data_IF_728650131756
#
_entry.id   IF_728650131756
#
_cell.length_a   1.000
_cell.length_b   1.000
_cell.length_c   1.000
_cell.angle_alpha   90.00
_cell.angle_beta   90.00
_cell.angle_gamma   90.00
#
_symmetry.space_group_name_H-M   'P 1'
#
loop_
_entity.id
_entity.type
_entity.pdbx_description
1 polymer ?
#
# COMPACT_ATOMS: atom_id res chain seq x y z
N UNK A 1 19.77 6.59 6.51
CA UNK A 1 20.23 5.68 5.03
C UNK A 1 19.76 6.43 3.98
N UNK A 2 20.45 6.78 2.75
CA UNK A 2 20.09 7.66 1.58
C UNK A 2 21.03 7.20 0.31
N UNK A 3 20.01 7.43 -1.00
CA UNK A 3 20.70 7.03 -2.17
C UNK A 3 21.50 7.72 -2.89
N UNK A 4 22.79 7.28 -3.21
CA UNK A 4 23.79 7.81 -3.65
C UNK A 4 24.46 7.95 -5.45
N UNK A 5 23.23 6.90 -5.70
CA UNK A 5 23.10 6.98 -7.68
C UNK A 5 21.77 6.39 -7.69
N UNK A 6 21.49 7.30 -8.86
CA UNK A 6 20.05 5.92 -9.72
C UNK A 6 20.37 6.19 -10.86
N UNK A 7 19.96 4.68 -11.35
CA UNK A 7 20.12 5.14 -13.04
C UNK A 7 18.92 4.12 -13.43
N UNK A 8 18.42 4.85 -14.91
CA UNK A 8 17.02 3.93 -15.20
C UNK A 8 17.38 3.91 -16.74
N UNK A 9 16.76 2.57 -17.30
CA UNK A 9 16.58 2.15 -18.51
C UNK A 9 15.50 1.78 -19.26
N UNK A 10 15.11 2.24 -20.33
CA UNK A 10 13.46 2.42 -21.14
C UNK A 10 12.53 2.64 -19.78
N UNK A 11 12.57 3.33 -18.68
CA UNK A 11 11.84 3.64 -17.45
C UNK A 11 10.99 4.86 -17.70
N UNK A 12 9.66 4.70 -17.86
CA UNK A 12 8.53 5.60 -17.97
C UNK A 12 9.33 6.57 -19.19
N UNK A 13 9.34 7.50 -19.18
CA UNK A 13 9.76 8.75 -20.38
C UNK A 13 11.39 8.41 -20.43
N UNK A 14 12.31 7.78 -19.83
CA UNK A 14 13.32 7.90 -20.01
C UNK A 14 14.22 6.72 -20.70
N UNK A 15 14.97 6.90 -21.73
CA UNK A 15 15.46 6.30 -22.78
C UNK A 15 16.78 5.66 -22.01
N UNK A 16 17.65 6.37 -21.48
CA UNK A 16 18.65 5.89 -20.35
C UNK A 16 19.21 7.53 -19.43
N UNK A 17 19.28 6.91 -18.04
CA UNK A 17 19.68 8.34 -17.43
C UNK A 17 19.80 7.67 -16.04
N UNK A 18 21.18 8.63 -15.99
CA UNK A 18 22.58 8.28 -14.50
C UNK A 18 22.52 9.61 -13.76
N UNK A 19 22.35 9.26 -12.85
CA UNK A 19 22.17 10.61 -11.72
C UNK A 19 22.89 10.24 -9.92
N UNK A 20 24.12 11.23 -9.88
CA UNK A 20 24.88 11.19 -8.79
C UNK A 20 23.89 12.01 -7.82
N UNK A 21 23.36 11.51 -6.48
CA UNK A 21 22.31 12.13 -5.45
C UNK A 21 23.07 12.09 -3.94
N UNK A 22 23.14 13.73 -3.70
CA UNK A 22 23.79 13.79 -2.14
C UNK A 22 22.97 12.96 -1.45
N UNK A 23 23.39 13.16 0.07
CA UNK A 23 22.94 13.26 1.32
C UNK A 23 22.33 14.51 1.35
N UNK A 24 20.88 14.74 2.21
CA UNK A 24 20.51 15.89 2.64
C UNK A 24 19.48 16.14 1.72
N UNK A 25 19.05 17.33 1.41
CA UNK A 25 17.45 18.22 0.89
C UNK A 25 18.42 18.18 -0.96
N UNK A 26 17.11 17.78 -1.79
CA UNK A 26 17.96 17.50 -3.04
C UNK A 26 16.42 17.98 -3.81
N UNK A 27 16.64 19.33 -4.91
CA UNK A 27 15.75 19.42 -5.40
C UNK A 27 15.60 19.17 -6.91
N UNK A 28 14.60 18.36 -7.38
CA UNK A 28 14.78 18.18 -9.09
C UNK A 28 13.75 19.44 -9.71
N UNK A 29 14.13 20.29 -10.41
CA UNK A 29 13.12 21.48 -11.01
C UNK A 29 13.06 21.34 -12.17
N UNK A 30 12.13 21.73 -12.71
CA UNK A 30 11.64 21.95 -14.04
C UNK A 30 10.06 21.54 -14.58
N UNK A 31 9.65 22.09 -15.79
CA UNK A 31 8.15 22.14 -16.49
C UNK A 31 7.65 20.22 -16.24
N UNK A 32 6.19 20.68 -16.12
CA UNK A 32 5.25 19.68 -16.25
C UNK A 32 5.64 18.47 -17.25
N UNK A 33 5.99 17.49 -16.59
CA UNK A 33 5.81 16.16 -18.13
C UNK A 33 7.38 15.80 -18.37
N UNK A 34 8.59 16.75 -17.73
CA UNK A 34 10.30 16.57 -18.15
C UNK A 34 10.43 15.34 -17.46
N UNK A 35 9.57 14.92 -16.89
CA UNK A 35 10.15 13.16 -16.12
C UNK A 35 10.69 13.38 -14.54
N UNK A 36 10.56 14.05 -13.83
CA UNK A 36 10.58 14.50 -12.52
C UNK A 36 10.40 13.32 -11.47
N UNK A 37 8.68 13.65 -11.46
CA UNK A 37 7.77 12.68 -11.20
C UNK A 37 8.67 10.84 -11.61
N UNK A 38 9.08 10.57 -12.34
CA UNK A 38 9.45 9.33 -13.00
C UNK A 38 10.90 9.09 -12.12
N UNK A 39 12.02 9.64 -12.14
CA UNK A 39 13.18 9.38 -11.17
C UNK A 39 12.69 9.95 -10.33
N UNK A 40 11.44 10.13 -9.18
CA UNK A 40 11.20 9.89 -8.21
C UNK A 40 10.39 8.33 -7.19
N UNK A 41 9.27 8.14 -8.32
CA UNK A 41 8.83 7.01 -8.67
C UNK A 41 9.50 5.54 -8.70
N UNK A 42 10.50 5.86 -9.69
CA UNK A 42 11.52 4.48 -9.57
C UNK A 42 12.10 4.86 -8.04
N UNK A 43 12.43 5.61 -7.04
CA UNK A 43 13.13 5.15 -5.90
C UNK A 43 11.99 4.77 -5.04
N UNK A 44 10.60 5.18 -5.10
CA UNK A 44 9.40 4.71 -3.79
C UNK A 44 9.68 3.47 -4.82
N UNK A 45 9.21 3.11 -6.00
CA UNK A 45 9.44 1.56 -6.51
C UNK A 45 10.47 0.12 -5.95
N UNK A 46 11.67 0.76 -5.73
CA UNK A 46 12.25 0.50 -5.08
C UNK A 46 12.19 -0.23 -3.49
N UNK A 47 11.34 1.03 -2.40
CA UNK A 47 10.97 0.95 -1.15
C UNK A 47 10.09 0.06 -1.68
N UNK A 48 8.75 0.20 -2.32
CA UNK A 48 7.68 -0.85 -2.30
C UNK A 48 7.08 -1.99 -3.24
N UNK A 49 7.70 -2.18 -4.43
CA UNK A 49 7.43 -2.45 -5.29
C UNK A 49 6.19 -2.45 -6.26
N UNK A 50 5.83 -1.03 -5.33
CA UNK A 50 4.53 -0.70 -6.34
C UNK A 50 4.70 0.76 -6.63
N UNK A 51 4.31 0.67 -7.93
CA UNK A 51 3.73 2.63 -8.06
C UNK A 51 3.12 3.51 -7.60
N UNK A 52 2.98 4.62 -7.19
CA UNK A 52 1.91 5.56 -6.40
C UNK A 52 0.96 6.05 -7.36
N UNK A 53 1.28 5.89 -8.89
CA UNK A 53 0.35 6.39 -9.87
C UNK A 53 -0.17 5.30 -10.81
N UNK A 54 0.26 3.64 -10.44
CA UNK A 54 -0.20 3.24 -11.50
C UNK A 54 -0.45 1.88 -10.47
N UNK A 55 -1.46 1.19 -10.88
CA UNK A 55 -1.76 -0.40 -10.18
C UNK A 55 -1.01 -1.93 -10.79
N UNK A 56 0.01 -1.48 -12.23
CA UNK A 56 0.57 -2.72 -12.54
C UNK A 56 1.73 -2.05 -13.33
N UNK A 57 2.87 -2.74 -13.38
CA UNK A 57 4.46 -2.18 -13.91
C UNK A 57 4.28 -2.11 -15.18
N UNK A 58 3.20 -2.66 -15.99
CA UNK A 58 3.64 -2.47 -17.79
C UNK A 58 3.71 -0.70 -18.35
N UNK A 59 3.16 -0.14 -17.60
CA UNK A 59 3.17 1.37 -17.82
C UNK A 59 4.42 2.12 -17.22
N UNK A 60 4.91 1.76 -16.30
CA UNK A 60 6.36 1.51 -15.81
C UNK A 60 7.63 1.43 -17.18
N UNK A 61 7.32 0.71 -17.92
CA UNK A 61 8.01 0.22 -19.13
C UNK A 61 7.84 1.14 -20.32
N UNK A 62 9.33 1.47 -20.53
CA UNK A 62 9.04 3.19 -21.99
C UNK A 62 8.47 2.50 -22.72
N UNK A 63 7.17 3.15 -23.74
CA UNK A 63 6.59 2.48 -24.63
C UNK A 63 7.25 2.03 -25.85
N UNK A 64 6.90 1.35 -26.22
CA UNK A 64 7.87 0.05 -27.89
C UNK A 64 8.58 -1.16 -26.57
N UNK A 65 8.99 -0.65 -25.18
CA UNK A 65 9.95 -1.59 -25.00
C UNK A 65 9.70 -3.03 -24.18
N UNK A 66 10.42 -3.58 -24.47
CA UNK A 66 9.87 -5.23 -23.26
C UNK A 66 9.97 -5.28 -21.76
N UNK A 67 11.08 -4.53 -21.27
CA UNK A 67 11.69 -4.46 -20.24
C UNK A 67 11.97 -2.64 -19.72
N UNK A 68 12.37 -2.87 -18.18
CA UNK A 68 12.87 -1.46 -18.11
C UNK A 68 13.59 -1.97 -16.63
N UNK A 69 14.69 -1.37 -16.20
CA UNK A 69 15.65 -1.42 -15.19
C UNK A 69 16.10 0.07 -14.57
N UNK A 70 15.44 -0.39 -13.55
CA UNK A 70 16.17 0.70 -12.13
C UNK A 70 17.01 -0.19 -11.23
N UNK A 71 17.88 0.89 -11.37
CA UNK A 71 19.43 0.40 -10.60
C UNK A 71 19.44 1.63 -9.61
N UNK A 72 20.27 1.31 -8.35
CA UNK A 72 20.20 2.19 -7.23
C UNK A 72 21.85 1.73 -6.67
N UNK A 73 22.40 2.42 -5.94
CA UNK A 73 23.10 2.30 -5.18
C UNK A 73 22.51 2.86 -3.41
N UNK A 74 22.62 2.43 -2.65
CA UNK A 74 22.11 2.61 -1.54
C UNK A 74 23.25 3.03 -0.37
N UNK A 75 23.23 3.78 0.72
CA UNK A 75 24.62 4.05 1.48
C UNK A 75 23.98 3.74 2.69
N UNK A 76 24.47 2.81 3.67
CA UNK A 76 23.27 2.72 4.67
C UNK A 76 24.80 2.26 5.99
N UNK A 77 24.78 2.79 7.26
CA UNK A 77 26.09 2.48 8.14
C UNK A 77 27.17 2.23 7.53
N UNK A 78 27.67 3.25 6.10
CA UNK A 78 28.66 3.60 5.25
C UNK A 78 29.36 2.45 4.54
N UNK A 79 28.33 1.42 4.42
CA UNK A 79 28.10 0.45 3.42
C UNK A 79 27.19 1.11 2.25
N UNK A 80 27.79 0.64 0.82
CA UNK A 80 26.99 0.67 -0.11
C UNK A 80 26.17 -0.72 -0.69
N UNK A 81 25.65 -0.51 -0.62
CA UNK A 81 24.49 -2.13 -1.37
C UNK A 81 23.97 -1.12 -3.10
N UNK A 82 24.29 -2.42 -3.64
CA UNK A 82 23.82 -2.04 -5.38
C UNK A 82 22.07 -3.37 -5.54
N UNK A 83 21.39 -1.96 -5.70
CA UNK A 83 19.79 -2.77 -5.78
C UNK A 83 19.83 -2.11 -7.03
N UNK A 84 19.04 -3.44 -8.22
CA UNK A 84 18.65 -3.54 -9.33
C UNK A 84 17.30 -4.18 -9.77
N UNK A 85 16.29 -4.07 -10.01
CA UNK A 85 15.01 -4.10 -10.23
C UNK A 85 14.62 -4.29 -11.93
N UNK A 86 14.68 -5.39 -12.47
CA UNK A 86 14.26 -5.51 -13.64
C UNK A 86 12.84 -5.16 -14.06
N UNK A 87 12.17 -5.02 -14.78
CA UNK A 87 10.45 -5.04 -14.79
C UNK A 87 10.45 -5.28 -15.93
N UNK A 88 9.76 -6.70 -16.17
CA UNK A 88 9.32 -7.68 -17.61
C UNK A 88 7.74 -7.44 -18.18
N UNK A 89 7.64 -7.02 -19.59
CA UNK A 89 6.31 -7.00 -19.70
C UNK A 89 5.30 -8.60 -20.08
N UNK A 90 4.72 -8.67 -18.98
CA UNK A 90 4.24 -9.91 -18.98
C UNK A 90 4.77 -11.58 -18.84
N UNK A 91 5.83 -10.88 -18.13
CA UNK A 91 6.86 -11.73 -17.43
C UNK A 91 7.27 -11.71 -16.08
N UNK A 92 7.54 -12.79 -15.23
CA UNK A 92 7.85 -12.26 -13.64
C UNK A 92 9.28 -11.25 -13.86
N UNK A 93 9.16 -10.09 -12.71
CA UNK A 93 10.44 -8.93 -12.77
C UNK A 93 10.92 -9.90 -11.96
N UNK A 94 12.37 -9.21 -12.04
CA UNK A 94 13.84 -9.81 -11.75
C UNK A 94 14.28 -9.07 -11.12
N UNK A 95 15.74 -9.71 -10.14
CA UNK A 95 16.00 -8.33 -8.95
C UNK A 95 17.59 -8.79 -9.12
N UNK A 96 18.70 -8.03 -8.53
CA UNK A 96 19.62 -8.50 -8.42
C UNK A 96 20.21 -7.28 -7.14
N UNK A 97 20.87 -8.33 -6.12
CA UNK A 97 21.38 -7.30 -5.07
C UNK A 97 23.08 -7.26 -5.13
N UNK A 98 24.00 -6.76 -5.10
CA UNK A 98 25.19 -6.31 -5.76
C UNK A 98 25.54 -6.99 -6.93
N UNK A 99 24.59 -6.97 -8.18
CA UNK A 99 24.85 -7.76 -9.15
C UNK A 99 24.72 -8.87 -9.66
N UNK A 100 24.58 -9.46 -8.12
CA UNK A 100 24.23 -10.82 -8.04
C UNK A 100 22.96 -11.39 -7.98
N UNK A 101 21.88 -11.61 -9.23
CA UNK A 101 20.89 -12.66 -8.95
C UNK A 101 20.19 -12.75 -7.94
N UNK A 102 18.86 -12.25 -7.15
CA UNK A 102 18.36 -13.26 -6.02
C UNK A 102 16.97 -14.11 -6.82
N UNK A 103 16.59 -14.81 -6.36
CA UNK A 103 16.13 -15.89 -6.66
C UNK A 103 14.40 -15.55 -7.30
N UNK A 104 13.93 -14.39 -6.11
CA UNK A 104 12.36 -13.54 -6.04
C UNK A 104 13.09 -11.77 -6.17
N UNK A 105 12.08 -11.40 -6.60
CA UNK A 105 12.44 -9.83 -6.73
C UNK A 105 12.42 -9.10 -5.38
N UNK A 106 11.30 -10.02 -4.29
CA UNK A 106 11.39 -9.62 -2.69
C UNK A 106 12.19 -9.73 -1.88
N UNK A 107 13.26 -10.73 -2.80
CA UNK A 107 14.70 -11.02 -1.68
C UNK A 107 15.39 -9.63 -1.64
N UNK A 108 15.57 -8.75 -2.40
CA UNK A 108 15.67 -7.17 -2.40
C UNK A 108 14.76 -6.54 -1.51
N UNK A 109 13.48 -6.43 -0.58
CA UNK A 109 12.93 -5.91 0.20
C UNK A 109 13.53 -5.40 1.07
N UNK A 110 13.26 -4.22 1.92
CA UNK A 110 14.08 -3.64 3.01
C UNK A 110 15.50 -3.40 2.78
N UNK A 111 15.64 -3.30 1.37
CA UNK A 111 16.97 -2.76 1.12
C UNK A 111 17.06 -1.46 0.97
N UNK A 112 15.77 -0.67 0.55
CA UNK A 112 15.58 0.16 0.97
C UNK A 112 14.14 1.02 1.35
N UNK A 113 14.10 2.18 2.21
CA UNK A 113 12.93 2.55 2.83
C UNK A 113 12.87 3.66 2.31
N UNK A 114 11.24 3.87 2.23
CA UNK A 114 10.98 5.30 1.70
C UNK A 114 9.54 6.02 1.90
N UNK A 115 9.19 7.34 1.74
CA UNK A 115 7.69 7.64 1.94
C UNK A 115 7.92 8.73 1.18
N UNK A 116 7.16 8.61 0.26
CA UNK A 116 6.38 9.65 -0.98
C UNK A 116 5.04 9.96 0.02
N UNK A 117 5.54 11.50 -0.73
CA UNK A 117 4.35 12.30 -0.75
C UNK A 117 3.71 12.66 -1.92
N UNK A 118 2.54 12.99 -2.12
CA UNK A 118 2.21 13.07 -3.89
C UNK A 118 0.88 13.39 -3.98
N UNK A 119 0.32 14.57 -5.21
CA UNK A 119 -0.73 14.38 -4.97
C UNK A 119 -2.32 13.42 -5.03
N UNK A 120 -1.85 12.74 -5.17
CA UNK A 120 -2.51 10.93 -5.46
C UNK A 120 -2.85 10.81 -3.93
N UNK A 121 -2.19 10.97 -2.79
CA UNK A 121 -2.35 10.98 -1.70
C UNK A 121 -3.93 10.82 -0.99
N UNK A 122 -4.31 12.17 -1.70
CA UNK A 122 -5.85 12.72 -1.24
C UNK A 122 -7.03 11.35 -1.90
N UNK A 123 -6.16 10.40 -2.06
CA UNK A 123 -7.09 8.92 -2.89
C UNK A 123 -6.99 8.39 -1.42
N UNK A 124 -6.33 8.16 -0.66
CA UNK A 124 -6.14 7.42 1.16
C UNK A 124 -7.24 7.58 1.25
N UNK A 125 -7.87 9.18 1.47
CA UNK A 125 -8.92 9.84 2.32
C UNK A 125 -10.32 9.58 1.79
N UNK A 126 -10.61 10.48 0.12
CA UNK A 126 -11.33 10.15 -0.44
C UNK A 126 -12.07 8.85 -1.08
N UNK A 127 -10.71 8.20 -1.63
CA UNK A 127 -10.95 6.88 -2.58
C UNK A 127 -11.65 5.54 -1.80
N UNK A 128 -11.61 4.46 -2.85
CA UNK A 128 -11.89 3.60 -2.34
C UNK A 128 -11.01 2.64 -1.25
N UNK A 129 -11.33 1.80 -0.44
CA UNK A 129 -10.68 0.86 0.41
C UNK A 129 -9.30 -0.12 -0.31
N UNK A 130 -9.49 0.15 -1.38
CA UNK A 130 -8.57 -0.47 -1.92
C UNK A 130 -6.84 0.31 -1.58
N UNK A 131 -7.21 1.52 -1.95
CA UNK A 131 -6.19 2.75 -1.87
C UNK A 131 -5.35 2.71 -0.69
N UNK A 132 -6.17 2.41 0.37
CA UNK A 132 -5.70 2.50 2.15
C UNK A 132 -5.68 0.99 2.08
N UNK A 133 -5.88 -0.06 1.50
CA UNK A 133 -5.26 -1.37 1.94
C UNK A 133 -4.05 -1.85 1.29
N UNK A 134 -3.53 -0.46 0.03
CA UNK A 134 -2.23 -1.17 -0.64
C UNK A 134 -1.57 -0.03 0.20
N UNK A 135 -1.72 0.89 0.89
CA UNK A 135 -1.09 1.61 1.81
C UNK A 135 -0.79 1.20 3.15
N UNK A 136 -1.75 0.35 3.47
CA UNK A 136 -1.04 -0.53 4.65
C UNK A 136 -0.08 -1.70 4.44
N UNK A 137 -0.01 -2.33 3.32
CA UNK A 137 0.15 -3.57 2.29
C UNK A 137 1.49 -3.39 2.26
N UNK A 138 1.59 -2.13 1.77
CA UNK A 138 3.44 -1.44 1.36
C UNK A 138 4.04 -0.78 2.50
N UNK A 139 3.54 -0.41 3.32
CA UNK A 139 4.05 0.08 4.36
C UNK A 139 4.79 -1.44 5.66
N UNK A 140 3.58 -2.60 5.20
CA UNK A 140 4.21 -3.64 6.22
C UNK A 140 5.44 -4.28 5.53
N UNK A 141 5.12 -4.38 3.98
CA UNK A 141 6.33 -4.56 3.20
C UNK A 141 7.66 -3.88 3.52
N UNK A 142 8.18 -2.63 3.77
CA UNK A 142 9.09 -2.30 4.50
C UNK A 142 9.62 -2.32 5.84
N UNK A 143 8.48 -2.63 6.53
CA UNK A 143 8.99 -3.03 7.59
C UNK A 143 9.35 -4.32 8.17
N UNK A 144 8.69 -5.33 7.43
CA UNK A 144 8.57 -6.87 7.51
C UNK A 144 8.55 -7.68 6.03
N UNK A 145 9.67 -7.66 5.46
CA UNK A 145 9.49 -8.09 4.18
C UNK A 145 9.02 -9.81 3.93
N UNK A 146 9.03 -10.22 4.91
CA UNK A 146 8.30 -11.78 5.23
C UNK A 146 6.75 -11.61 4.82
N UNK A 147 6.07 -10.33 5.07
CA UNK A 147 4.97 -10.23 4.63
C UNK A 147 4.60 -10.07 3.37
N UNK A 148 5.43 -9.68 2.37
CA UNK A 148 5.24 -9.82 1.08
C UNK A 148 5.37 -10.89 0.60
N UNK A 149 5.62 -12.26 0.90
CA UNK A 149 5.21 -13.49 0.55
C UNK A 149 4.18 -13.87 1.32
N UNK A 150 3.54 -13.55 2.18
CA UNK A 150 2.25 -13.96 2.83
C UNK A 150 1.23 -13.26 1.73
N UNK A 151 1.24 -11.94 1.54
CA UNK A 151 0.36 -11.25 0.56
C UNK A 151 0.05 -12.03 -0.64
N UNK A 152 1.91 -12.07 -1.54
CA UNK A 152 1.67 -12.70 -2.89
C UNK A 152 1.11 -14.13 -2.64
N UNK A 153 1.31 -15.09 -1.58
CA UNK A 153 0.22 -15.91 -1.61
C UNK A 153 -1.36 -16.24 -1.40
N UNK A 154 -1.66 -15.16 -0.38
CA UNK A 154 -3.14 -14.49 -0.42
C UNK A 154 -4.03 -14.19 -1.60
N UNK A 155 -3.24 -13.44 -2.24
CA UNK A 155 -3.77 -13.20 -4.00
C UNK A 155 -3.41 -14.30 -4.62
N UNK A 156 -2.66 -14.92 -4.39
CA UNK A 156 -2.64 -16.01 -5.39
C UNK A 156 -3.72 -17.03 -4.96
N UNK A 157 -4.05 -17.24 -3.70
CA UNK A 157 -4.90 -18.33 -3.24
C UNK A 157 -6.34 -17.95 -3.79
N UNK A 158 -6.59 -16.82 -3.40
CA UNK A 158 -7.66 -15.82 -4.09
C UNK A 158 -8.42 -15.64 -5.44
N UNK A 159 -7.39 -16.13 -5.88
CA UNK A 159 -7.52 -15.96 -7.70
C UNK A 159 -8.19 -17.31 -7.72
N UNK A 160 -7.38 -18.53 -7.68
CA UNK A 160 -7.70 -19.70 -7.65
C UNK A 160 -9.27 -20.42 -6.81
N UNK A 161 -9.06 -19.76 -5.62
CA UNK A 161 -10.82 -19.88 -4.99
C UNK A 161 -12.02 -18.98 -6.04
N UNK A 162 -11.38 -17.89 -5.93
CA UNK A 162 -12.90 -16.97 -7.07
C UNK A 162 -12.94 -17.59 -8.70
N UNK A 163 -12.05 -18.09 -9.06
CA UNK A 163 -12.52 -19.02 -10.19
C UNK A 163 -12.82 -20.45 -10.10
N UNK A 164 -12.84 -20.84 -8.63
CA UNK A 164 -13.49 -22.30 -8.92
C UNK A 164 -15.20 -21.76 -8.16
N UNK A 165 -15.39 -20.89 -7.27
CA UNK A 165 -16.66 -20.85 -7.09
C UNK A 165 -16.96 -19.88 -8.26
N UNK A 166 -16.29 -19.26 -9.36
CA UNK A 166 -17.20 -19.05 -10.84
C UNK A 166 -17.75 -20.32 -11.62
N UNK A 167 -17.00 -21.13 -11.37
CA UNK A 167 -17.20 -22.48 -12.13
C UNK A 167 -18.10 -23.78 -11.79
N UNK A 168 -18.12 -23.46 -10.16
CA UNK A 168 -19.26 -24.26 -9.42
C UNK A 168 -20.85 -23.64 -9.74
N UNK A 169 -20.40 -22.52 -9.18
CA UNK A 169 -21.68 -21.55 -9.40
C UNK A 169 -22.36 -21.78 -11.02
N UNK A 170 -21.33 -21.62 -11.86
CA UNK A 170 -22.20 -21.74 -13.10
C UNK A 170 -23.17 -23.49 -13.66
N UNK A 171 -22.21 -24.23 -13.27
CA UNK A 171 -22.73 -25.67 -13.00
C UNK A 171 -24.01 -25.92 -12.21
N UNK A 172 -24.04 -25.21 -11.42
CA UNK A 172 -25.49 -25.30 -9.69
C UNK A 172 -26.55 -24.49 -10.72
N UNK A 173 -26.25 -23.17 -11.30
CA UNK A 173 -27.12 -22.62 -12.15
C UNK A 173 -27.61 -23.75 -13.44
N UNK A 174 -26.87 -24.37 -13.97
CA UNK A 174 -27.06 -24.71 -15.28
C UNK A 174 -28.23 -25.90 -15.30
N UNK A 175 -28.20 -26.58 -13.73
CA UNK A 175 -28.71 -27.94 -13.36
C UNK A 175 -30.36 -27.43 -12.24
N UNK A 176 -30.15 -25.92 -12.33
CA UNK A 176 -31.58 -25.38 -11.83
C UNK A 176 -31.98 -24.33 -12.94
N UNK A 177 -31.66 -24.17 -14.05
CA UNK A 177 -32.33 -23.66 -15.40
C UNK A 177 -32.65 -24.79 -16.22
N UNK A 178 -32.19 -26.08 -16.30
CA UNK A 178 -32.61 -27.15 -16.96
C UNK A 178 -34.15 -28.13 -16.34
N UNK A 179 -35.39 -27.58 -17.07
CA UNK A 179 -36.15 -28.20 -16.27
C UNK A 179 -36.42 -29.39 -17.32
N UNK A 180 -35.90 -31.02 -16.58
CA UNK A 180 -36.07 -32.11 -17.37
C UNK A 180 -35.05 -33.28 -16.79
N UNK A 181 -35.66 -34.16 -16.54
CA UNK A 181 -34.75 -35.48 -16.33
C UNK A 181 -34.10 -35.75 -15.09
N UNK A 182 -34.56 -35.99 -14.06
CA UNK A 182 -33.60 -36.90 -13.07
C UNK A 182 -33.16 -38.10 -13.80
N UNK A 183 -32.84 -38.50 -14.51
CA UNK A 183 -31.62 -39.55 -14.75
C UNK A 183 -30.36 -39.60 -15.24
N UNK A 184 -29.78 -40.19 -13.86
CA UNK A 184 -28.45 -40.60 -14.38
C UNK A 184 -27.44 -40.24 -13.74
N UNK A 185 -26.45 -41.10 -12.18
CA UNK A 185 -26.27 -40.95 -11.20
C UNK A 185 -24.68 -40.59 -11.15
N UNK A 186 -24.06 -39.81 -12.11
CA UNK A 186 -22.65 -39.36 -11.91
C UNK A 186 -22.59 -37.83 -11.58
N UNK A 187 -23.49 -37.07 -11.71
CA UNK A 187 -23.44 -35.44 -11.65
C UNK A 187 -23.10 -35.50 -9.81
N UNK A 188 -23.10 -36.68 -8.68
CA UNK A 188 -22.94 -36.20 -7.23
C UNK A 188 -21.33 -36.00 -7.45
N UNK A 189 -21.10 -36.62 -7.95
CA UNK A 189 -19.46 -36.91 -7.73
C UNK A 189 -18.61 -35.63 -8.48
N UNK A 190 -18.71 -34.88 -9.35
CA UNK A 190 -18.33 -33.75 -9.76
C UNK A 190 -18.80 -32.69 -8.81
N UNK A 191 -19.84 -32.40 -8.43
CA UNK A 191 -19.87 -31.26 -6.76
C UNK A 191 -19.12 -31.84 -5.85
N UNK A 192 -18.81 -32.88 -5.41
CA UNK A 192 -18.89 -32.98 -4.39
C UNK A 192 -17.44 -32.95 -4.52
N UNK A 193 -16.43 -33.10 -5.69
CA UNK A 193 -15.07 -33.14 -5.77
C UNK A 193 -14.82 -31.79 -6.05
N UNK A 194 -15.38 -30.61 -7.00
CA UNK A 194 -15.37 -29.10 -6.44
C UNK A 194 -15.64 -28.78 -4.89
N UNK A 195 -16.39 -28.70 -4.31
CA UNK A 195 -16.69 -29.07 -2.95
C UNK A 195 -15.40 -29.26 -2.10
N UNK A 196 -15.12 -30.27 -1.76
CA UNK A 196 -13.63 -29.97 -1.03
C UNK A 196 -12.51 -30.18 -1.61
N UNK A 197 -12.36 -29.60 -2.85
CA UNK A 197 -11.06 -28.49 -3.79
C UNK A 197 -11.69 -27.13 -2.91
N UNK A 198 -12.74 -26.56 -3.09
CA UNK A 198 -12.91 -25.36 -2.27
C UNK A 198 -12.14 -25.16 -0.88
N UNK A 199 -12.63 -26.58 0.20
CA UNK A 199 -12.35 -26.34 1.31
C UNK A 199 -10.93 -26.35 1.59
N UNK A 200 -10.00 -27.56 0.98
CA UNK A 200 -8.66 -26.75 0.40
C UNK A 200 -7.95 -25.35 0.37
N UNK A 201 -8.90 -25.01 -0.93
CA UNK A 201 -8.31 -23.08 -0.90
C UNK A 201 -8.76 -22.56 0.51
N UNK A 202 -10.22 -23.02 1.10
CA UNK A 202 -10.61 -22.34 2.23
C UNK A 202 -9.48 -22.47 3.32
N UNK A 203 -8.66 -23.57 3.80
CA UNK A 203 -7.92 -23.87 4.69
C UNK A 203 -6.32 -22.89 4.17
N UNK A 204 -6.22 -22.93 2.93
CA UNK A 204 -4.96 -21.80 2.41
C UNK A 204 -5.59 -19.91 2.51
N UNK A 205 -6.71 -20.15 2.11
CA UNK A 205 -6.73 -18.72 2.20
C UNK A 205 -6.85 -17.92 3.38
N UNK A 206 -7.77 -19.09 4.50
CA UNK A 206 -7.71 -18.36 5.87
C UNK A 206 -6.42 -18.62 6.87
N UNK A 207 -5.46 -19.24 6.73
CA UNK A 207 -4.17 -19.50 6.67
C UNK A 207 -3.32 -18.32 6.08
N UNK A 208 -3.39 -17.74 5.15
CA UNK A 208 -2.75 -16.73 4.41
C UNK A 208 -3.46 -15.20 5.07
N UNK A 209 -4.59 -15.54 5.30
CA UNK A 209 -5.34 -14.28 5.20
C UNK A 209 -5.23 -13.91 6.79
N UNK A 210 -5.46 -14.62 7.69
CA UNK A 210 -5.60 -14.51 9.37
C UNK A 210 -3.81 -13.65 9.32
N UNK A 211 -3.27 -13.96 8.54
CA UNK A 211 -1.53 -13.54 8.92
C UNK A 211 -1.53 -11.92 8.46
N UNK A 212 -2.12 -11.66 7.47
CA UNK A 212 -2.28 -10.43 6.62
C UNK A 212 -3.26 -9.57 7.84
N UNK A 213 -4.50 -10.45 8.49
CA UNK A 213 -5.09 -9.31 9.19
C UNK A 213 -4.48 -8.87 10.50
N UNK A 214 -3.98 -9.73 10.77
CA UNK A 214 -3.27 -9.67 12.28
C UNK A 214 -1.91 -8.44 11.80
N UNK A 215 -1.33 -9.24 10.56
CA UNK A 215 -0.33 -7.60 10.50
C UNK A 215 -0.80 -6.28 10.08
N UNK A 216 -1.51 -6.24 9.50
CA UNK A 216 -2.51 -5.01 9.46
C UNK A 216 -2.94 -4.18 11.00
N UNK A 217 -3.91 -5.13 11.54
CA UNK A 217 -4.31 -4.75 12.61
C UNK A 217 -2.73 -4.13 14.05
N UNK A 218 -1.58 -4.87 14.18
CA UNK A 218 -0.70 -4.48 14.75
C UNK A 218 0.19 -3.50 14.03
N UNK A 219 -0.04 -3.31 13.03
CA UNK A 219 0.46 -1.45 12.33
C UNK A 219 -0.37 -0.78 12.17
N UNK A 220 -1.83 -0.87 12.01
CA UNK A 220 -2.45 0.41 13.11
C UNK A 220 -2.60 0.11 13.99
N UNK A 221 -2.50 -0.53 14.74
CA UNK A 221 -2.18 -0.04 16.46
C UNK A 221 -0.75 0.82 16.49
N UNK A 222 0.37 0.69 16.05
CA UNK A 222 1.24 1.36 16.04
C UNK A 222 1.38 2.78 15.13
N UNK A 223 0.49 2.61 13.97
CA UNK A 223 0.26 3.78 13.24
C UNK A 223 -0.12 5.01 13.89
N UNK A 224 -1.18 4.59 14.70
CA UNK A 224 -1.97 5.53 15.89
C UNK A 224 -1.42 6.37 16.09
N UNK A 225 -0.54 6.44 17.06
CA UNK A 225 -0.07 7.67 18.01
C UNK A 225 0.77 8.73 16.94
N UNK A 226 1.77 8.22 15.71
CA UNK A 226 2.41 8.74 15.29
C UNK A 226 1.51 10.10 13.98
N UNK A 227 0.61 9.25 13.58
CA UNK A 227 -0.67 10.12 12.57
C UNK A 227 -1.18 10.89 13.57
N UNK A 228 -1.81 10.86 14.44
CA UNK A 228 -2.47 11.63 15.84
C UNK A 228 -1.79 13.02 15.83
N UNK A 229 -0.15 12.91 16.17
CA UNK A 229 0.93 13.60 16.19
C UNK A 229 1.40 14.20 15.28
N UNK A 230 1.48 13.65 14.00
CA UNK A 230 1.56 14.72 13.00
C UNK A 230 0.24 15.56 12.34
N UNK A 231 -0.80 14.62 12.97
CA UNK A 231 -2.01 15.45 12.32
C UNK A 231 -1.97 16.92 13.22
N UNK A 232 -1.62 16.61 14.05
CA UNK A 232 -1.96 17.49 15.30
C UNK A 232 -0.65 19.19 15.38
N UNK A 233 0.51 18.88 14.79
CA UNK A 233 1.59 19.64 13.94
C UNK A 233 1.20 20.20 12.50
N UNK A 234 0.56 19.54 11.75
CA UNK A 234 -0.06 20.11 10.13
C UNK A 234 -1.45 20.72 10.01
N UNK A 235 -2.14 20.21 11.20
CA UNK A 235 -3.61 20.97 11.12
C UNK A 235 -3.24 22.29 12.19
N UNK A 236 -2.30 22.30 13.09
CA UNK A 236 -2.64 22.99 14.45
C UNK A 236 -3.86 23.07 15.39
N UNK A 237 -3.55 21.66 15.72
CA UNK A 237 -4.76 21.02 16.57
C UNK A 237 -6.33 21.32 16.33
N UNK A 238 -6.85 21.17 15.37
CA UNK A 238 -8.21 21.64 14.77
C UNK A 238 -8.78 19.76 15.21
N UNK A 239 -9.04 19.33 15.82
CA UNK A 239 -9.71 17.77 15.78
C UNK A 239 -8.42 17.28 16.07
N UNK A 240 -9.17 15.78 16.58
CA UNK A 240 -8.41 14.73 16.36
C UNK A 240 -8.25 13.63 15.19
N UNK A 241 -7.43 13.24 14.70
CA UNK A 241 -7.29 12.28 13.67
C UNK A 241 -7.20 10.79 14.33
N UNK A 242 -8.06 9.73 14.19
CA UNK A 242 -8.08 8.44 14.90
C UNK A 242 -8.43 7.98 13.72
N UNK A 243 -7.23 6.51 14.10
CA UNK A 243 -7.52 5.39 12.96
C UNK A 243 -7.86 4.39 13.49
N UNK A 244 -9.16 3.57 12.66
CA UNK A 244 -9.46 2.16 13.21
C UNK A 244 -9.62 1.17 11.80
N UNK A 245 -9.22 -0.12 12.06
CA UNK A 245 -9.41 -1.71 11.29
C UNK A 245 -10.33 -1.91 11.17
N UNK A 246 -11.22 -1.86 10.18
CA UNK A 246 -12.49 -2.89 10.16
C UNK A 246 -12.39 -3.75 8.76
N UNK A 247 -12.55 -4.91 9.59
CA UNK A 247 -12.32 -6.33 9.26
C UNK A 247 -13.98 -6.77 8.58
N UNK A 248 -13.78 -7.68 7.14
CA UNK A 248 -14.84 -7.98 7.18
C UNK A 248 -15.33 -9.28 7.76
N UNK A 249 -14.37 -10.26 8.71
CA UNK A 249 -14.53 -11.59 9.45
C UNK A 249 -15.81 -10.68 10.17
N UNK A 250 -15.46 -9.31 10.80
CA UNK A 250 -16.26 -8.60 12.27
C UNK A 250 -17.81 -8.35 11.60
N UNK A 251 -17.56 -8.16 10.32
CA UNK A 251 -18.84 -7.72 9.50
C UNK A 251 -19.61 -8.92 9.54
N UNK A 252 -19.10 -9.75 9.17
CA UNK A 252 -19.33 -11.31 8.64
C UNK A 252 -20.46 -11.71 9.92
N UNK A 253 -20.08 -11.70 11.46
CA UNK A 253 -20.77 -12.46 12.37
C UNK A 253 -22.34 -12.37 12.31
N UNK A 254 -23.03 -13.40 12.70
CA UNK A 254 -24.11 -14.02 12.91
C UNK A 254 -24.64 -12.99 13.73
N UNK A 255 -24.31 -12.26 14.45
CA UNK A 255 -24.92 -11.16 15.59
C UNK A 255 -25.08 -9.56 15.30
N UNK A 256 -23.93 -9.66 14.43
CA UNK A 256 -23.99 -8.25 13.95
C UNK A 256 -24.35 -7.74 12.34
N UNK A 257 -25.35 -8.56 11.59
CA UNK A 257 -25.97 -8.76 10.70
C UNK A 257 -27.81 -7.85 10.79
N UNK A 258 -28.05 -6.63 10.21
CA UNK A 258 -27.32 -5.34 9.76
C UNK A 258 -28.59 -4.49 10.38
N UNK A 259 -28.45 -3.51 11.09
CA UNK A 259 -28.54 -1.95 11.50
C UNK A 259 -27.31 -1.32 10.63
N UNK A 260 -26.58 -1.86 10.33
CA UNK A 260 -25.20 -0.47 9.91
C UNK A 260 -25.73 -0.14 7.90
N UNK A 261 -26.58 0.77 8.92
CA UNK A 261 -26.79 1.93 7.35
C UNK A 261 -25.44 2.19 6.74
N UNK A 262 -25.47 2.62 5.56
CA UNK A 262 -24.20 3.10 5.04
C UNK A 262 -23.93 4.11 5.17
N UNK A 263 -22.57 4.38 5.85
CA UNK A 263 -21.87 5.42 6.73
C UNK A 263 -21.89 5.51 7.83
N UNK A 264 -22.83 5.23 8.42
CA UNK A 264 -22.52 5.61 9.86
C UNK A 264 -21.47 4.22 10.60
N UNK A 265 -19.83 4.05 11.14
CA UNK A 265 -19.62 3.61 12.42
C UNK A 265 -20.95 4.31 13.59
N UNK A 266 -21.32 3.48 13.99
CA UNK A 266 -22.31 3.68 15.29
C UNK A 266 -21.17 4.98 16.35
N UNK A 267 -22.01 6.43 16.03
CA UNK A 267 -21.77 7.18 16.80
C UNK A 267 -21.53 7.11 18.39
N UNK A 268 -22.41 5.65 18.55
CA UNK A 268 -22.34 5.49 19.82
C UNK A 268 -20.98 4.98 20.35
N UNK A 269 -20.70 5.89 21.75
CA UNK A 269 -19.83 5.33 22.43
C UNK A 269 -20.19 3.25 22.72
N UNK A 270 -19.86 2.72 21.86
CA UNK A 270 -19.56 1.28 21.17
C UNK A 270 -18.32 1.23 22.45
N UNK A 271 -18.22 0.42 23.74
CA UNK A 271 -17.66 0.56 24.64
C UNK A 271 -16.05 0.47 24.28
N UNK A 272 -15.54 1.31 24.88
CA UNK A 272 -13.73 1.49 24.38
C UNK A 272 -13.39 -0.12 24.46
N UNK A 273 -13.89 -0.64 25.71
CA UNK A 273 -13.42 -2.08 26.02
C UNK A 273 -13.71 -3.28 24.90
N UNK A 274 -15.22 -3.44 24.41
CA UNK A 274 -15.41 -4.12 23.24
C UNK A 274 -14.44 -3.53 21.78
N UNK A 275 -14.21 -2.75 21.61
CA UNK A 275 -13.33 -2.31 20.32
C UNK A 275 -11.94 -2.87 20.94
N UNK A 276 -11.07 -3.09 21.87
CA UNK A 276 -10.04 -3.21 22.30
C UNK A 276 -9.84 -4.85 22.76
N UNK A 277 -11.13 -5.35 22.99
CA UNK A 277 -11.42 -6.85 22.52
C UNK A 277 -11.60 -7.55 21.22
N UNK A 278 -11.70 -6.92 20.67
CA UNK A 278 -12.10 -7.14 19.10
C UNK A 278 -10.45 -6.94 18.45
N UNK A 279 -9.90 -6.04 18.58
CA UNK A 279 -8.36 -5.82 18.01
C UNK A 279 -7.59 -6.80 18.64
N UNK A 280 -7.78 -7.00 20.14
CA UNK A 280 -6.90 -7.96 20.72
C UNK A 280 -7.30 -9.46 19.97
N UNK A 281 -8.39 -9.81 19.74
CA UNK A 281 -8.65 -10.61 19.00
C UNK A 281 -8.63 -10.80 17.35
N UNK A 282 -8.50 -9.88 16.57
CA UNK A 282 -8.12 -9.62 15.40
C UNK A 282 -6.22 -9.70 15.43
N UNK A 283 -5.46 -9.91 16.64
CA UNK A 283 -4.00 -9.83 16.54
C UNK A 283 -3.80 -11.25 16.72
N UNK A 284 -4.80 -12.55 16.95
CA UNK A 284 -4.82 -13.60 17.36
C UNK A 284 -4.81 -14.81 16.14
N UNK A 285 -3.78 -14.70 14.93
CA UNK A 285 -3.46 -15.26 13.83
C UNK A 285 -4.81 -16.89 13.70
N UNK A 286 -4.34 -17.76 14.97
CA UNK A 286 -4.79 -18.63 15.02
C UNK A 286 -6.13 -18.70 14.79
N UNK A 287 -6.93 -17.49 15.71
CA UNK A 287 -8.34 -17.49 16.31
C UNK A 287 -8.84 -16.85 15.01
N UNK A 288 -8.22 -15.53 14.20
CA UNK A 288 -8.56 -15.30 13.02
C UNK A 288 -8.90 -15.98 11.97
N UNK A 289 -7.89 -17.26 11.88
CA UNK A 289 -8.28 -18.26 11.02
C UNK A 289 -9.30 -19.07 11.17
N UNK A 290 -9.20 -19.40 12.23
CA UNK A 290 -10.75 -20.18 12.39
C UNK A 290 -11.83 -19.95 12.36
N UNK A 291 -12.04 -18.35 12.52
CA UNK A 291 -13.36 -17.60 12.51
C UNK A 291 -13.26 -17.07 10.85
N UNK A 292 -12.06 -17.11 9.92
CA UNK A 292 -12.48 -17.29 8.32
C UNK A 292 -12.89 -18.45 8.11
N UNK A 293 -12.73 -19.83 8.74
CA UNK A 293 -12.93 -20.77 7.86
C UNK A 293 -14.82 -20.58 7.84
N UNK A 294 -14.94 -20.66 9.38
CA UNK A 294 -16.42 -21.24 9.37
C UNK A 294 -17.45 -19.50 9.11
N UNK A 295 -16.65 -18.27 8.75
CA UNK A 295 -17.86 -17.44 7.90
C UNK A 295 -17.76 -17.60 6.28
N UNK A 296 -16.53 -18.34 5.79
CA UNK A 296 -16.68 -19.31 4.86
C UNK A 296 -17.07 -19.87 4.57
N UNK A 297 -17.80 -21.05 5.56
CA UNK A 297 -18.12 -22.25 5.16
C UNK A 297 -19.74 -21.76 5.47
N UNK A 298 -20.07 -20.59 5.86
CA UNK A 298 -21.45 -20.15 6.61
C UNK A 298 -21.65 -19.35 4.96
N UNK A 299 -21.06 -18.45 4.72
CA UNK A 299 -21.13 -17.70 3.20
C UNK A 299 -21.36 -18.32 2.20
N UNK A 300 -20.65 -19.62 2.10
CA UNK A 300 -20.45 -20.68 0.85
C UNK A 300 -21.49 -20.37 -0.10
N UNK A 301 -22.94 -20.61 0.18
CA UNK A 301 -24.03 -20.31 -0.69
C UNK A 301 -23.97 -19.24 -1.30
N UNK A 302 -23.77 -17.64 -0.73
CA UNK A 302 -23.64 -16.56 -1.50
C UNK A 302 -22.48 -16.68 -2.19
N UNK A 303 -21.44 -16.82 -1.77
CA UNK A 303 -20.53 -16.95 -2.78
C UNK A 303 -20.07 -17.68 -3.79
N UNK A 304 -20.89 -18.63 -4.12
CA UNK A 304 -21.14 -19.46 -4.98
C UNK A 304 -22.44 -19.00 -6.17
N UNK A 305 -23.43 -18.02 -5.84
CA UNK A 305 -24.27 -17.67 -6.26
C UNK A 305 -23.45 -16.26 -6.94
N UNK A 306 -22.37 -15.34 -6.13
CA UNK A 306 -22.14 -14.42 -7.05
C UNK A 306 -20.57 -14.64 -7.63
N UNK A 307 -20.49 -15.81 -7.21
CA UNK A 307 -18.96 -16.17 -7.85
C UNK A 307 -17.54 -15.14 -7.76
N UNK A 308 -17.52 -14.63 -6.06
CA UNK A 308 -16.69 -13.90 -5.56
C UNK A 308 -16.62 -14.37 -4.01
N UNK A 309 -15.27 -14.31 -3.61
CA UNK A 309 -15.28 -14.43 -1.97
C UNK A 309 -15.98 -13.20 -1.08
N UNK A 310 -16.46 -12.99 -0.42
CA UNK A 310 -17.67 -12.40 0.55
C UNK A 310 -16.68 -12.06 2.36
N UNK A 311 -15.91 -12.74 2.35
CA UNK A 311 -14.93 -12.22 3.54
C UNK A 311 -13.29 -12.73 3.43
N UNK A 312 -12.61 -11.61 4.19
CA UNK A 312 -10.74 -11.87 4.21
C UNK A 312 -10.59 -10.20 3.70
N UNK A 313 -8.82 -10.57 4.41
CA UNK A 313 -8.46 -9.11 4.25
C UNK A 313 -8.99 -8.11 2.93
N UNK A 314 -9.05 -8.81 1.73
CA UNK A 314 -9.24 -8.10 0.48
C UNK A 314 -10.67 -7.28 0.58
N UNK A 315 -11.26 -7.80 1.46
CA UNK A 315 -12.58 -6.69 1.32
C UNK A 315 -12.51 -6.06 3.00
N UNK A 316 -11.20 -5.57 3.84
CA UNK A 316 -10.61 -4.88 5.05
C UNK A 316 -10.88 -3.30 4.54
N UNK A 317 -10.81 -2.98 5.45
CA UNK A 317 -10.77 -0.86 5.22
C UNK A 317 -9.79 -0.67 6.65
N UNK A 318 -9.51 0.34 6.15
CA UNK A 318 -8.99 1.55 7.14
C UNK A 318 -9.92 2.69 7.33
N UNK A 319 -10.50 2.96 8.37
CA UNK A 319 -11.19 3.87 8.64
C UNK A 319 -10.43 5.18 9.23
N UNK A 320 -10.48 6.52 8.62
CA UNK A 320 -10.48 7.49 9.53
C UNK A 320 -11.37 8.46 9.74
N UNK A 321 -11.14 8.80 11.19
CA UNK A 321 -12.14 9.81 11.37
C UNK A 321 -11.36 11.46 12.29
N UNK A 322 -12.15 12.60 12.45
CA UNK A 322 -11.45 13.13 13.08
C UNK A 322 -12.67 14.09 13.49
N UNK A 323 -12.56 13.92 14.80
CA UNK A 323 -13.35 14.94 15.82
C UNK A 323 -14.56 13.90 16.17
N UNK A 324 -14.07 12.66 16.02
CA UNK A 324 -15.39 11.31 15.94
C UNK A 324 -16.07 11.22 14.71
N UNK A 325 -16.05 12.06 13.85
CA UNK A 325 -16.48 11.97 12.39
C UNK A 325 -16.20 10.84 11.06
N UNK A 326 -16.48 10.42 10.66
CA UNK A 326 -16.09 9.62 9.18
C UNK A 326 -15.15 11.18 8.31
N UNK A 327 -13.68 10.62 8.09
CA UNK A 327 -13.41 11.81 7.10
C UNK A 327 -14.09 11.58 5.57
N UNK A 328 -14.31 10.76 5.09
CA UNK A 328 -14.74 10.89 3.91
C UNK A 328 -16.18 11.04 3.90
N UNK A 329 -16.42 12.44 3.03
CA UNK A 329 -17.97 12.91 3.29
C UNK A 329 -17.91 14.12 3.94
N UNK A 330 -17.23 14.33 5.41
CA UNK A 330 -17.39 15.33 6.17
C UNK A 330 -16.45 16.45 6.57
N UNK A 331 -15.01 15.52 5.95
CA UNK A 331 -14.02 16.40 6.14
C UNK A 331 -13.69 17.75 5.42
N UNK A 332 -13.46 19.05 5.00
CA UNK A 332 -13.25 20.19 4.42
C UNK A 332 -11.93 19.93 3.44
N UNK A 333 -11.56 20.40 2.51
CA UNK A 333 -10.34 20.25 1.19
C UNK A 333 -9.18 20.07 2.30
N UNK A 334 -9.37 21.23 3.23
CA UNK A 334 -7.70 21.73 4.22
C UNK A 334 -7.50 20.42 4.93
N UNK A 335 -8.73 19.79 5.71
CA UNK A 335 -8.73 19.01 6.91
C UNK A 335 -8.20 17.53 5.86
N UNK A 336 -8.62 17.20 4.70
CA UNK A 336 -8.62 16.14 3.86
C UNK A 336 -7.11 15.85 3.78
N UNK A 337 -6.10 17.15 3.30
CA UNK A 337 -5.07 17.15 3.02
C UNK A 337 -4.33 16.84 4.56
N UNK A 338 -4.44 17.70 5.30
CA UNK A 338 -3.86 17.21 6.53
C UNK A 338 -4.20 16.15 7.16
N UNK A 339 -5.20 15.34 6.56
CA UNK A 339 -5.38 13.49 7.41
C UNK A 339 -4.35 12.45 6.55
N UNK A 340 -4.12 12.76 4.85
CA UNK A 340 -3.01 12.48 3.83
C UNK A 340 -1.70 12.57 4.18
N UNK A 341 -1.81 13.90 5.01
CA UNK A 341 0.20 14.44 5.21
C UNK A 341 0.17 13.62 6.06
N UNK A 342 -0.80 13.62 7.35
CA UNK A 342 -0.43 12.82 8.92
C UNK A 342 -0.36 11.24 8.57
N UNK A 343 -1.07 10.90 7.55
CA UNK A 343 -0.47 9.28 7.09
C UNK A 343 0.47 9.12 6.65
N UNK A 344 1.72 9.95 5.69
CA UNK A 344 2.58 9.96 5.39
C UNK A 344 3.28 10.24 6.24
N UNK A 345 3.37 11.16 6.84
CA UNK A 345 4.36 11.53 8.31
C UNK A 345 4.48 10.38 9.17
N UNK A 346 3.20 9.89 9.78
CA UNK A 346 3.31 8.68 10.49
C UNK A 346 3.52 7.35 10.04
N UNK A 347 3.52 7.30 8.64
CA UNK A 347 4.28 6.34 8.34
C UNK A 347 5.66 6.21 8.01
N UNK A 348 6.26 7.41 7.55
CA UNK A 348 7.84 7.88 8.16
C UNK A 348 8.26 7.86 9.65
N UNK A 349 7.57 8.28 10.31
CA UNK A 349 7.93 7.96 11.98
C UNK A 349 7.62 6.83 12.32
N UNK A 350 7.10 6.54 12.04
CA UNK A 350 7.01 4.90 12.32
C UNK A 350 8.25 3.71 11.58
N UNK A 351 8.50 4.09 10.29
CA UNK A 351 9.88 3.77 9.75
C UNK A 351 11.05 3.47 10.47
N UNK A 352 10.85 5.15 10.76
CA UNK A 352 12.40 5.66 11.47
C UNK A 352 12.61 5.16 13.19
N UNK A 353 11.08 4.99 13.60
CA UNK A 353 11.28 4.59 15.37
C UNK A 353 11.53 2.95 15.43
N UNK A 354 11.79 1.91 13.90
CA UNK A 354 11.61 0.76 13.89
C UNK A 354 13.14 -0.12 14.43
N UNK A 355 13.22 -0.04 15.50
CA UNK A 355 14.46 -0.73 16.33
C UNK A 355 14.99 -1.87 15.68
N UNK A 356 13.91 -3.13 14.78
CA UNK A 356 14.89 -3.44 13.83
C UNK A 356 15.57 -3.12 12.71
N UNK A 357 15.66 -1.97 12.07
CA UNK A 357 16.46 -1.15 11.43
C UNK A 357 17.80 -0.41 11.78
N UNK A 358 18.36 -0.67 11.69
CA UNK A 358 19.77 -0.12 12.17
C UNK A 358 20.45 0.63 10.57
N UNK A 359 19.61 1.73 10.00
CA UNK A 359 19.86 2.01 8.69
C UNK A 359 19.49 3.78 8.41
N UNK A 360 19.23 3.99 9.73
CA UNK A 360 18.68 5.50 9.64
C UNK A 360 17.91 5.79 9.22
N UNK A 361 17.55 6.89 8.65
CA UNK A 361 16.21 7.87 7.92
C UNK A 361 15.46 6.77 7.11
N UNK A 362 14.23 6.46 6.56
CA UNK A 362 13.54 6.14 5.27
C UNK A 362 13.82 7.56 4.33
N UNK A 363 14.28 7.19 2.87
CA UNK A 363 14.46 8.26 1.68
C UNK A 363 12.72 8.90 1.81
N UNK A 364 12.31 10.60 2.34
CA UNK A 364 11.61 11.61 2.45
C UNK A 364 11.86 11.90 0.55
N UNK A 365 10.38 11.63 -0.01
CA UNK A 365 9.63 12.04 -1.60
C UNK A 365 9.01 13.17 -1.50
N UNK A 366 9.05 13.97 -2.33
CA UNK A 366 8.17 15.38 -1.84
C UNK A 366 7.46 15.29 -3.62
N UNK A 367 7.02 14.60 -3.97
CA UNK A 367 6.48 14.56 -5.74
C UNK A 367 4.99 15.64 -5.78
N UNK A 368 5.72 16.80 -6.86
CA UNK A 368 4.78 18.23 -6.68
C UNK A 368 3.90 18.66 -5.58
N UNK A 369 3.92 18.06 -4.10
CA UNK A 369 3.23 18.05 -3.17
C UNK A 369 2.84 19.54 -2.71
N UNK A 370 4.45 20.70 -3.00
CA UNK A 370 4.02 22.07 -2.43
C UNK A 370 3.12 23.08 -2.84
N UNK A 371 2.54 22.77 -4.05
CA UNK A 371 2.14 23.31 -5.15
C UNK A 371 0.22 23.27 -4.69
N UNK A 372 0.33 21.65 -4.13
CA UNK A 372 -1.38 21.84 -3.88
C UNK A 372 -1.71 22.41 -2.24
N UNK A 373 -0.53 22.67 -1.27
CA UNK A 373 -0.85 22.93 0.15
C UNK A 373 -1.04 24.65 0.43
N UNK A 374 -1.47 25.16 0.92
CA UNK A 374 -1.72 26.57 1.79
C UNK A 374 0.07 26.93 1.98
N UNK A 375 0.02 28.18 2.51
CA UNK A 375 1.25 28.44 2.95
C UNK A 375 1.73 27.69 4.55
N UNK A 376 0.52 27.64 5.42
CA UNK A 376 0.80 27.56 6.55
C UNK A 376 1.80 25.52 6.86
N UNK A 377 0.44 25.07 5.64
CA UNK A 377 0.89 23.35 5.97
C UNK A 377 1.80 23.25 5.21
N UNK A 378 2.64 23.99 4.15
CA UNK A 378 3.66 23.79 3.40
C UNK A 378 5.21 24.17 4.25
N UNK A 379 4.77 25.43 5.45
CA UNK A 379 5.62 25.38 6.21
C UNK A 379 6.04 24.18 7.11
N UNK A 380 5.09 24.14 7.64
CA UNK A 380 4.83 23.08 8.46
C UNK A 380 5.32 21.97 8.15
N UNK A 381 5.06 21.27 6.64
CA UNK A 381 5.68 19.98 6.21
C UNK A 381 7.13 19.73 6.19
N UNK A 382 7.54 21.12 5.27
CA UNK A 382 9.05 21.49 5.10
C UNK A 382 9.87 21.34 7.10
N UNK A 383 8.97 22.06 7.86
CA UNK A 383 9.97 21.82 9.00
C UNK A 383 10.02 20.59 9.91
N UNK A 384 8.69 19.84 9.52
CA UNK A 384 8.88 18.25 9.94
C UNK A 384 10.23 16.83 9.11
N UNK A 385 10.00 17.51 7.65
CA UNK A 385 10.41 16.45 6.85
C UNK A 385 11.90 17.73 6.93
N UNK A 386 12.72 18.35 7.10
CA UNK A 386 14.11 19.17 6.99
C UNK A 386 14.98 18.20 7.82
N UNK A 387 14.72 17.62 8.90
CA UNK A 387 15.65 16.81 9.64
C UNK A 387 16.13 15.73 8.55
N UNK A 388 15.70 15.29 8.19
CA UNK A 388 15.59 13.99 7.83
C UNK A 388 17.22 13.75 6.72
N UNK A 389 17.38 12.57 7.23
CA UNK A 389 19.17 12.38 6.28
C UNK A 389 18.77 12.29 4.57
N UNK A 390 17.84 11.81 4.09
CA UNK A 390 17.49 12.80 2.45
C UNK A 390 16.18 13.04 1.81
N UNK A 391 16.15 13.87 1.95
CA UNK A 391 14.62 14.40 1.40
C UNK A 391 14.90 14.86 -0.21
N UNK A 392 13.80 14.79 -1.57
CA UNK A 392 14.19 14.36 -2.53
C UNK A 392 12.79 15.00 -3.26
N UNK A 393 12.45 16.24 -3.81
CA UNK A 393 11.66 17.22 -3.56
C UNK A 393 10.98 17.19 -5.83
N UNK A 394 10.36 17.59 -6.29
CA UNK A 394 10.14 17.85 -7.33
C UNK A 394 9.07 18.75 -7.68
N UNK A 395 9.39 20.06 -8.48
CA UNK A 395 9.15 21.26 -8.11
C UNK A 395 8.89 21.43 -9.95
N UNK A 396 7.70 22.35 -10.57
CA UNK A 396 7.46 22.88 -11.11
C UNK A 396 8.17 24.21 -11.76
N UNK A 397 8.67 24.25 -10.66
CA UNK A 397 9.60 26.28 -10.80
C UNK A 397 10.51 26.10 -9.14
N UNK A 398 11.10 26.58 -9.15
CA UNK A 398 12.01 26.52 -7.99
C UNK A 398 11.50 27.28 -6.68
N UNK A 399 10.72 28.21 -7.22
CA UNK A 399 10.01 29.35 -5.69
C UNK A 399 8.83 28.37 -5.28
N UNK A 400 8.81 27.31 -5.42
CA UNK A 400 7.53 26.36 -5.10
C UNK A 400 7.86 25.55 -3.93
N UNK A 401 9.55 25.18 -3.62
CA UNK A 401 10.27 24.95 -3.09
C UNK A 401 10.49 25.44 -1.70
N UNK A 402 9.84 25.18 -0.53
CA UNK A 402 10.51 26.37 0.65
C UNK A 402 11.85 26.40 1.02
N UNK A 403 12.15 27.33 1.68
CA UNK A 403 13.18 27.86 1.81
C UNK A 403 13.95 26.61 3.29
N UNK A 404 13.02 26.25 3.68
CA UNK A 404 13.71 25.36 4.85
C UNK A 404 14.29 24.37 4.49
N UNK A 405 14.15 24.48 2.86
CA UNK A 405 14.24 23.16 2.36
C UNK A 405 15.20 23.42 1.06
N UNK A 406 16.04 23.99 1.37
CA UNK A 406 17.35 24.71 0.45
C UNK A 406 18.27 23.03 0.61
N UNK A 407 18.87 23.18 -0.47
CA UNK A 407 20.07 21.76 -0.57
C UNK A 407 20.31 21.78 -2.16
N UNK A 408 20.80 20.69 -2.74
CA UNK A 408 21.03 20.64 -4.22
C UNK A 408 20.23 20.62 -4.70
N UNK A 409 20.20 21.10 -6.18
CA UNK A 409 19.43 21.50 -7.29
C UNK A 409 19.57 20.91 -8.89
N UNK A 410 19.06 20.05 -9.06
CA UNK A 410 18.96 19.62 -10.72
C UNK A 410 17.97 19.95 -11.27
N UNK A 411 18.02 20.31 -12.58
CA UNK A 411 17.10 20.52 -13.58
C UNK A 411 17.00 20.12 -14.31
N UNK A 412 15.81 19.50 -15.25
CA UNK A 412 15.46 18.17 -15.24
C UNK A 412 14.50 18.66 -17.20
N UNK A 413 15.48 18.42 -18.09
CA UNK A 413 14.50 18.85 -19.34
C UNK A 413 15.27 17.89 -19.99
N UNK A 414 14.09 17.38 -21.28
CA UNK A 414 13.67 17.04 -22.18
C UNK A 414 14.70 15.33 -21.87
N UNK A 415 14.51 14.68 -21.26
CA UNK A 415 14.91 13.41 -20.66
C UNK A 415 16.53 13.39 -19.87
N UNK A 416 17.17 14.73 -19.75
CA UNK A 416 18.44 15.03 -18.95
C UNK A 416 18.15 15.58 -17.63
N UNK A 417 18.99 15.14 -16.51
CA UNK A 417 19.08 15.99 -15.43
C UNK A 417 20.58 16.13 -15.26
N UNK A 418 20.48 17.67 -14.36
CA UNK A 418 21.82 18.16 -14.95
C UNK A 418 21.82 18.76 -13.60
N UNK A 419 22.92 18.73 -12.78
CA UNK A 419 23.10 19.75 -11.45
C UNK A 419 23.87 21.07 -11.51
N UNK A 420 22.59 21.96 -11.07
CA UNK A 420 23.09 23.66 -10.96
C UNK A 420 23.34 23.85 -9.70
N UNK A 421 23.02 22.92 -8.85
CA UNK A 421 23.62 23.79 -7.30
C UNK A 421 24.20 22.63 -6.69
#
# INVERSE_FOLDING_TARGET
>A
MYLSDLALTDFRSYESVAVQVPPGITALVGPNGQGKTNLVEAIGYLAAFSSHRVSSDAPLIRQGCSRAVIQSRVQREGRGTVVEVELNAGRANRARLDRAPVSRVREVAGVVRSVVFAPEDLALVKGDPDVRRRFLDDLLVQLSPRIGAVRADYERVLRQRTSLLKSAGAVRRARRGGGGSESSGDGGGASSSALRTLDVWDAQLAAAGSQLIAARMRLVQALRPHVARAYEQVSSAQGAATLAYRSSLVAARPQDAPDVVDGGVATGTGDAAALAAQEEELLRSDLVQAQLLEAMARLRAKELERGVCLVGPHRDDLLLHLGGLPVKGYASHGETWSVALALRLGAFELLRDDDGWQGGDPILILDDVFAELDARRRTALARLVAPAEQVLITAAVAEDVPAELEGARFDVMGGEVTRVL
#
